data_IF_525522843725
#
_entry.id   IF_525522843725
#
_cell.length_a   1.000
_cell.length_b   1.000
_cell.length_c   1.000
_cell.angle_alpha   90.00
_cell.angle_beta   90.00
_cell.angle_gamma   90.00
#
_symmetry.space_group_name_H-M   'P 1'
#
loop_
_entity.id
_entity.type
_entity.pdbx_description
1 polymer ?
#
# COMPACT_ATOMS: atom_id res chain seq x y z
N UNK A 1 -6.50 9.10 13.82
CA UNK A 1 -7.49 9.46 12.75
C UNK A 1 -6.39 10.42 11.05
N UNK A 2 -6.50 11.86 11.40
CA UNK A 2 -6.21 12.24 10.40
C UNK A 2 -4.71 12.48 9.74
N UNK A 3 -4.14 13.25 11.54
CA UNK A 3 -2.27 13.14 11.75
C UNK A 3 -1.87 11.89 11.54
N UNK A 4 -2.26 10.41 12.11
CA UNK A 4 -1.86 9.10 11.83
C UNK A 4 -1.87 8.90 10.61
N UNK A 5 -3.08 9.72 9.93
CA UNK A 5 -3.05 9.24 8.17
C UNK A 5 -2.06 9.69 7.34
N UNK A 6 -1.80 11.21 7.62
CA UNK A 6 -0.78 11.51 6.99
C UNK A 6 0.91 11.31 7.19
N UNK A 7 0.98 10.34 8.25
CA UNK A 7 2.21 10.12 8.34
C UNK A 7 2.18 8.79 8.17
N UNK A 8 0.92 7.93 8.35
CA UNK A 8 1.27 6.03 7.93
C UNK A 8 1.02 6.54 6.41
N UNK A 9 0.72 7.38 5.15
CA UNK A 9 0.39 7.31 3.93
C UNK A 9 1.52 8.05 3.57
N UNK A 10 2.70 8.65 4.56
CA UNK A 10 3.55 9.26 3.88
C UNK A 10 4.66 9.07 3.27
N UNK A 11 5.28 8.96 1.88
CA UNK A 11 6.46 8.47 1.68
C UNK A 11 7.85 9.13 1.43
N UNK A 12 8.81 8.57 2.61
CA UNK A 12 9.62 9.40 2.34
C UNK A 12 10.73 9.43 1.21
N UNK A 13 10.83 8.41 0.27
CA UNK A 13 11.94 8.33 -0.66
C UNK A 13 11.49 9.42 -1.74
N UNK A 14 9.92 9.75 -1.98
CA UNK A 14 9.21 10.50 -2.99
C UNK A 14 8.85 12.01 -2.11
N UNK A 15 9.12 12.00 -0.92
CA UNK A 15 8.83 13.73 -0.42
C UNK A 15 7.35 13.96 -0.39
N UNK A 16 6.39 13.14 -0.50
CA UNK A 16 4.87 13.07 -0.99
C UNK A 16 3.92 11.84 -0.42
N UNK A 17 2.63 11.68 -0.31
CA UNK A 17 1.71 11.25 0.40
C UNK A 17 1.18 10.51 -0.66
N UNK A 18 0.69 9.05 -0.74
CA UNK A 18 -0.29 8.11 -1.26
C UNK A 18 -1.32 8.39 -2.13
N UNK A 19 -2.02 9.55 -1.56
CA UNK A 19 -2.86 10.09 -2.04
C UNK A 19 -3.49 11.49 -1.64
N UNK A 20 -4.60 12.14 -1.63
CA UNK A 20 -5.16 13.32 -1.27
C UNK A 20 -5.72 13.83 -0.27
N UNK A 21 -6.40 12.63 0.94
CA UNK A 21 -6.91 12.55 1.88
C UNK A 21 -6.40 11.02 2.84
N UNK A 22 -5.78 11.19 3.96
CA UNK A 22 -5.74 10.28 4.76
C UNK A 22 -6.12 10.05 6.19
N UNK A 23 -7.13 8.91 6.55
CA UNK A 23 -7.69 8.62 7.60
C UNK A 23 -6.67 7.16 8.04
N UNK A 24 -6.13 6.98 9.23
CA UNK A 24 -5.88 6.44 9.95
C UNK A 24 -5.86 6.21 11.08
N UNK A 25 -6.47 5.20 11.77
CA UNK A 25 -7.33 4.82 13.16
C UNK A 25 -6.30 3.24 13.44
N UNK A 26 -5.36 3.05 13.83
CA UNK A 26 -5.35 1.78 14.90
C UNK A 26 -5.30 1.58 16.57
N UNK A 27 -5.60 0.48 16.70
CA UNK A 27 -5.76 0.33 18.07
C UNK A 27 -6.73 1.09 18.94
N UNK A 28 -8.08 1.35 18.00
CA UNK A 28 -8.81 2.07 19.01
C UNK A 28 -9.66 1.54 20.14
N UNK A 29 -9.69 2.11 21.26
CA UNK A 29 -10.01 1.31 22.10
C UNK A 29 -10.62 2.48 22.62
N UNK A 30 -11.81 3.12 22.98
CA UNK A 30 -12.03 3.94 24.56
C UNK A 30 -12.24 3.48 25.64
N UNK A 31 -12.50 2.56 25.94
CA UNK A 31 -12.73 1.14 27.26
C UNK A 31 -14.34 0.67 26.95
N UNK A 32 -14.99 1.58 26.47
CA UNK A 32 -16.59 1.10 26.01
C UNK A 32 -16.95 0.31 24.69
N UNK A 33 -16.81 -0.78 25.01
CA UNK A 33 -17.55 -1.77 23.60
C UNK A 33 -18.81 -1.24 23.04
N UNK A 34 -19.87 -0.52 23.39
CA UNK A 34 -20.66 -0.36 22.63
C UNK A 34 -20.62 1.27 22.00
N UNK A 35 -19.40 1.83 22.80
CA UNK A 35 -19.68 3.01 22.38
C UNK A 35 -18.39 3.28 20.51
N UNK A 36 -17.52 2.20 21.12
CA UNK A 36 -16.56 1.99 19.86
C UNK A 36 -17.17 1.17 18.66
N UNK A 37 -18.06 0.63 19.29
CA UNK A 37 -18.87 -1.06 17.64
C UNK A 37 -20.10 0.52 17.12
N UNK A 38 -20.72 1.17 17.73
CA UNK A 38 -21.68 2.46 17.68
C UNK A 38 -20.25 3.60 16.29
N UNK A 39 -19.29 3.60 16.97
CA UNK A 39 -18.25 4.56 16.21
C UNK A 39 -17.96 4.03 14.92
N UNK A 40 -17.00 2.49 14.97
CA UNK A 40 -17.06 1.74 13.70
C UNK A 40 -17.84 1.46 12.96
N UNK A 41 -19.15 1.47 12.96
CA UNK A 41 -20.68 1.39 12.35
C UNK A 41 -20.64 2.57 11.61
N UNK A 42 -20.45 3.72 12.26
CA UNK A 42 -20.84 4.80 11.68
C UNK A 42 -19.90 5.36 10.71
N UNK A 43 -18.38 4.79 11.58
CA UNK A 43 -17.62 5.36 10.25
C UNK A 43 -17.35 4.73 8.93
N UNK A 44 -18.13 3.58 9.11
CA UNK A 44 -18.06 2.27 7.95
C UNK A 44 -18.96 2.97 7.31
N UNK A 45 -20.41 3.31 7.56
CA UNK A 45 -21.42 3.93 6.99
C UNK A 45 -21.04 5.23 5.64
N UNK A 46 -20.37 6.03 6.81
CA UNK A 46 -20.11 7.13 6.04
C UNK A 46 -19.01 7.56 5.13
N UNK A 47 -17.58 6.22 5.07
CA UNK A 47 -16.68 6.02 4.42
C UNK A 47 -17.67 5.17 2.92
N UNK A 48 -18.29 4.57 2.58
CA UNK A 48 -19.44 4.17 1.70
C UNK A 48 -20.19 4.72 0.93
N UNK A 49 -20.87 6.40 2.06
CA UNK A 49 -21.53 7.01 1.51
C UNK A 49 -20.95 7.82 0.72
N UNK A 50 -19.84 8.30 1.06
CA UNK A 50 -18.63 9.42 0.95
C UNK A 50 -18.57 8.78 -0.38
N UNK A 51 -17.81 7.45 -0.81
CA UNK A 51 -17.15 7.03 -1.57
C UNK A 51 -18.07 7.00 -2.99
N UNK A 52 -19.25 5.71 -2.70
CA UNK A 52 -20.60 6.23 -3.99
C UNK A 52 -20.74 7.38 -4.29
N UNK A 53 -20.87 8.23 -3.59
CA UNK A 53 -20.95 10.06 -4.11
C UNK A 53 -20.39 9.79 -5.05
N UNK A 54 -19.08 10.34 -4.82
CA UNK A 54 -17.77 10.68 -5.50
C UNK A 54 -17.63 9.70 -6.54
N UNK A 55 -17.92 8.72 -6.41
CA UNK A 55 -17.80 7.73 -7.88
C UNK A 55 -18.60 8.38 -8.99
N UNK A 56 -20.00 8.13 -8.37
CA UNK A 56 -21.68 8.32 -8.73
C UNK A 56 -21.50 9.75 -9.80
N UNK A 57 -20.98 11.25 -8.96
CA UNK A 57 -20.81 11.63 -9.17
C UNK A 57 -19.79 12.33 -10.87
N UNK A 58 -18.73 11.53 -10.34
CA UNK A 58 -17.57 11.71 -11.78
C UNK A 58 -17.55 10.87 -12.51
N UNK A 59 -18.50 9.86 -12.63
CA UNK A 59 -18.97 9.01 -13.89
C UNK A 59 -20.13 10.14 -14.36
N UNK A 60 -21.15 10.44 -13.55
CA UNK A 60 -22.35 11.37 -14.54
C UNK A 60 -21.84 12.20 -15.35
N UNK A 61 -20.65 13.14 -14.51
CA UNK A 61 -20.08 13.90 -15.13
C UNK A 61 -19.29 14.77 -15.62
N UNK A 62 -18.42 13.20 -16.21
CA UNK A 62 -17.06 13.93 -16.57
C UNK A 62 -16.86 13.06 -18.04
N UNK A 63 -16.30 13.42 -19.00
CA UNK A 63 -16.27 12.79 -20.53
C UNK A 63 -15.10 11.59 -20.11
N UNK A 64 -14.81 10.68 -20.90
CA UNK A 64 -13.78 9.65 -21.15
C UNK A 64 -12.22 10.70 -20.82
N UNK A 65 -11.75 9.85 -19.88
CA UNK A 65 -10.25 9.79 -19.57
C UNK A 65 -9.37 9.68 -20.85
N UNK A 66 -8.62 11.32 -21.14
CA UNK A 66 -7.58 11.63 -22.13
C UNK A 66 -6.29 10.72 -21.80
N UNK A 67 -5.31 10.47 -22.85
CA UNK A 67 -4.02 10.25 -22.58
C UNK A 67 -3.94 10.87 -21.55
N UNK A 68 -3.32 11.74 -21.19
CA UNK A 68 -2.70 12.72 -19.98
C UNK A 68 -3.55 12.12 -18.68
N UNK A 69 -4.71 12.11 -18.75
CA UNK A 69 -5.38 11.02 -17.12
C UNK A 69 -5.17 10.28 -17.21
N UNK A 70 -5.00 8.93 -18.25
CA UNK A 70 -4.57 7.81 -18.38
C UNK A 70 -3.47 7.82 -17.60
N UNK A 71 -2.26 8.40 -18.18
CA UNK A 71 -1.28 8.76 -17.95
C UNK A 71 -0.94 8.86 -16.02
N UNK A 72 -1.63 9.86 -15.93
CA UNK A 72 -1.60 10.46 -14.51
C UNK A 72 -1.93 9.10 -13.55
N UNK A 73 -3.20 8.49 -13.89
CA UNK A 73 -3.79 7.12 -13.45
C UNK A 73 -2.60 6.01 -13.08
N UNK A 74 -1.80 5.91 -13.99
CA UNK A 74 -0.84 5.11 -14.39
C UNK A 74 0.20 5.50 -13.08
N UNK A 75 0.38 6.84 -13.18
CA UNK A 75 1.93 6.90 -11.93
C UNK A 75 1.62 6.88 -10.81
N UNK A 76 -0.37 7.22 -10.64
CA UNK A 76 -0.38 6.98 -9.47
C UNK A 76 -0.63 5.52 -8.95
N UNK A 77 -0.72 4.87 -10.04
CA UNK A 77 -0.89 2.82 -10.10
C UNK A 77 0.80 2.81 -9.62
N UNK A 78 1.41 3.11 -10.42
CA UNK A 78 2.74 2.92 -9.82
C UNK A 78 3.35 3.11 -8.36
N UNK A 79 2.93 4.22 -7.72
CA UNK A 79 3.19 4.92 -6.68
C UNK A 79 2.22 3.57 -5.86
N UNK A 80 1.03 3.43 -5.49
CA UNK A 80 0.09 3.03 -4.84
C UNK A 80 1.03 1.39 -4.37
N UNK A 81 1.13 0.75 -6.05
CA UNK A 81 2.38 -0.80 -5.54
C UNK A 81 3.57 -0.49 -4.68
N UNK A 82 4.54 0.64 -5.43
CA UNK A 82 5.25 0.97 -4.68
C UNK A 82 5.21 1.24 -2.92
N UNK A 83 4.18 2.03 -2.65
CA UNK A 83 3.52 2.11 -0.42
C UNK A 83 3.15 0.50 -0.44
N UNK A 84 2.73 0.07 -0.93
CA UNK A 84 2.02 -1.39 -1.01
C UNK A 84 3.03 -2.30 -0.50
N UNK A 85 4.18 -2.16 -1.25
CA UNK A 85 4.71 -3.38 -1.06
C UNK A 85 6.36 -3.32 -0.06
N UNK A 86 6.52 -1.45 -0.10
CA UNK A 86 7.55 -0.93 0.39
C UNK A 86 7.19 -0.88 2.07
N UNK A 87 6.16 -0.12 2.07
CA UNK A 87 5.28 0.68 3.57
C UNK A 87 4.28 0.12 4.18
N UNK A 88 3.66 -0.96 3.27
CA UNK A 88 2.59 -1.01 3.94
C UNK A 88 2.59 -2.24 5.02
N UNK A 89 2.52 -1.80 6.73
CA UNK A 89 2.50 -3.53 7.42
C UNK A 89 1.95 -3.86 7.07
N UNK A 90 0.46 -4.26 7.36
CA UNK A 90 -0.58 -5.23 7.40
C UNK A 90 -0.18 -6.33 5.66
N UNK A 91 0.24 -5.57 4.56
CA UNK A 91 0.42 -5.99 3.53
C UNK A 91 1.78 -7.06 3.93
N UNK A 92 3.10 -6.43 4.68
CA UNK A 92 4.18 -7.42 4.96
C UNK A 92 3.93 -7.84 6.28
N UNK A 93 2.89 -8.39 7.00
CA UNK A 93 2.95 -8.95 8.13
C UNK A 93 2.04 -10.20 7.34
N UNK A 94 1.10 -9.43 6.43
CA UNK A 94 0.06 -10.96 6.16
C UNK A 94 1.29 -11.71 5.16
N UNK A 95 1.82 -11.58 3.87
CA UNK A 95 3.04 -11.86 3.33
C UNK A 95 3.88 -12.78 4.70
N UNK A 96 4.38 -12.60 5.78
CA UNK A 96 5.57 -13.18 6.43
C UNK A 96 4.69 -14.08 7.43
N UNK A 97 3.36 -14.36 7.53
CA UNK A 97 2.62 -15.49 8.32
C UNK A 97 2.83 -16.51 7.15
N UNK A 98 2.53 -16.83 6.63
CA UNK A 98 2.48 -17.83 5.43
C UNK A 98 2.37 -17.81 3.39
N UNK A 99 2.00 -18.58 3.26
CA UNK A 99 2.13 -18.18 1.42
C UNK A 99 0.84 -18.66 0.76
N UNK A 100 -0.15 -19.12 1.57
CA UNK A 100 -1.53 -19.97 1.30
C UNK A 100 -2.28 -19.14 0.34
N UNK A 101 -2.29 -17.65 0.59
CA UNK A 101 -3.04 -16.78 -0.15
C UNK A 101 -2.26 -15.29 -0.29
N UNK A 102 -1.05 -15.81 -1.13
CA UNK A 102 0.06 -14.53 -1.78
C UNK A 102 -1.22 -13.76 -2.29
N UNK A 103 -1.77 -14.16 -3.08
CA UNK A 103 -2.49 -13.60 -4.59
C UNK A 103 -3.81 -12.83 -3.17
N UNK A 104 -4.50 -13.21 -2.96
CA UNK A 104 -5.50 -12.28 -2.03
C UNK A 104 -4.69 -11.49 -1.08
N UNK A 105 -3.80 -11.34 -0.75
CA UNK A 105 -2.76 -10.19 -0.09
C UNK A 105 -2.71 -9.35 -0.93
N UNK A 106 -2.44 -9.21 -1.98
CA UNK A 106 -2.05 -8.71 -3.15
C UNK A 106 -3.10 -8.35 -3.98
N UNK A 107 -4.36 -8.76 -3.49
CA UNK A 107 -5.51 -7.79 -4.28
C UNK A 107 -5.54 -6.58 -4.05
N UNK A 108 -5.17 -5.78 -3.22
CA UNK A 108 -4.95 -4.48 -3.28
C UNK A 108 -4.17 -3.81 -4.30
N UNK A 109 -3.50 -4.19 -5.56
CA UNK A 109 -2.69 -4.01 -6.49
C UNK A 109 -3.23 -4.01 -7.51
N UNK A 110 -2.91 -2.66 -7.90
CA UNK A 110 -2.90 -1.88 -9.61
C UNK A 110 -3.35 -3.10 -10.48
N UNK A 111 -3.91 -3.14 -12.13
CA UNK A 111 -3.65 -3.93 -12.72
C UNK A 111 -2.28 -3.43 -13.62
N UNK A 112 -2.17 -2.38 -13.41
CA UNK A 112 -1.47 -1.97 -14.22
C UNK A 112 0.06 -0.82 -13.81
N UNK A 113 1.37 -1.09 -13.95
CA UNK A 113 2.20 -0.13 -13.58
C UNK A 113 2.87 0.22 -14.66
N UNK A 114 3.47 1.44 -14.24
CA UNK A 114 4.83 1.89 -14.69
C UNK A 114 6.41 1.01 -14.26
N UNK A 115 6.92 0.58 -15.43
CA UNK A 115 8.28 -0.17 -14.55
C UNK A 115 9.79 0.74 -14.62
N UNK A 116 9.16 1.56 -15.53
CA UNK A 116 10.49 2.62 -15.80
C UNK A 116 10.60 3.47 -14.68
N UNK A 117 9.06 4.19 -14.43
CA UNK A 117 8.57 4.73 -13.11
C UNK A 117 9.61 4.39 -12.37
N UNK A 118 8.44 2.84 -11.58
CA UNK A 118 9.00 2.69 -9.94
C UNK A 118 11.15 2.39 -10.29
N UNK A 119 11.72 2.10 -10.80
CA UNK A 119 12.57 2.21 -11.35
C UNK A 119 13.75 2.85 -11.13
N UNK A 120 13.28 4.20 -11.41
CA UNK A 120 13.29 5.59 -11.30
C UNK A 120 13.73 5.90 -9.69
N UNK A 121 12.73 5.44 -9.17
CA UNK A 121 12.37 5.36 -7.42
C UNK A 121 13.45 5.08 -6.45
N UNK A 122 13.74 3.80 -7.19
CA UNK A 122 15.04 2.91 -6.49
C UNK A 122 16.23 3.37 -5.64
N UNK A 123 16.79 4.92 -6.54
CA UNK A 123 18.25 5.66 -5.71
C UNK A 123 17.18 6.74 -4.98
N UNK A 124 16.05 6.89 -4.91
CA UNK A 124 15.72 7.29 -3.92
C UNK A 124 15.73 6.96 -2.33
N UNK A 125 15.53 5.47 -2.29
CA UNK A 125 15.24 4.68 -1.31
C UNK A 125 16.27 4.19 -0.42
N UNK A 126 16.46 4.27 0.74
CA UNK A 126 17.74 3.77 1.42
C UNK A 126 17.67 1.98 1.50
N UNK A 127 19.14 2.20 1.74
CA UNK A 127 19.05 0.09 1.91
C UNK A 127 18.84 0.11 3.43
N UNK A 128 18.18 -1.30 3.25
CA UNK A 128 17.95 -2.20 2.71
C UNK A 128 16.92 -1.97 1.55
N UNK A 129 16.04 -1.19 1.71
CA UNK A 129 14.92 -0.73 0.87
C UNK A 129 14.88 -0.56 -0.78
N UNK A 130 16.02 -0.07 -1.23
CA UNK A 130 16.46 0.02 -2.03
C UNK A 130 16.16 -1.34 -2.98
N UNK A 131 16.93 -2.45 -2.56
CA UNK A 131 17.12 -3.59 -2.80
C UNK A 131 15.79 -4.71 -3.05
N UNK A 132 14.84 -4.22 -2.37
CA UNK A 132 13.47 -4.59 -2.43
C UNK A 132 12.76 -4.23 -3.62
N UNK A 133 13.02 -2.92 -3.96
CA UNK A 133 12.44 -1.97 -5.29
C UNK A 133 13.11 -2.86 -6.09
N UNK A 134 14.71 -2.93 -6.52
CA UNK A 134 15.35 -3.37 -7.53
C UNK A 134 14.45 -5.13 -7.66
N UNK A 135 14.24 -5.81 -6.86
CA UNK A 135 13.81 -6.81 -6.81
C UNK A 135 12.65 -6.63 -7.28
N UNK A 136 11.69 -5.70 -6.61
CA UNK A 136 10.46 -5.56 -7.06
C UNK A 136 10.17 -5.78 -8.99
N UNK A 137 10.91 -4.39 -9.06
CA UNK A 137 11.32 -4.48 -10.78
C UNK A 137 11.77 -5.61 -11.41
N UNK A 138 12.48 -6.28 -11.39
CA UNK A 138 12.78 -7.37 -11.63
C UNK A 138 11.73 -9.02 -11.90
N UNK A 139 11.00 -8.63 -11.03
CA UNK A 139 9.83 -9.83 -11.01
C UNK A 139 8.53 -9.20 -11.89
N UNK A 140 8.58 -7.61 -12.02
CA UNK A 140 7.71 -7.05 -12.76
C UNK A 140 8.22 -7.31 -14.37
N UNK A 141 9.56 -7.53 -14.63
CA UNK A 141 10.00 -7.07 -15.63
C UNK A 141 9.87 -6.38 -17.22
N UNK A 142 10.30 -6.21 -17.85
CA UNK A 142 10.28 -5.12 -19.39
C UNK A 142 10.30 -4.23 -18.90
N UNK A 143 9.92 -3.05 -19.68
CA UNK A 143 10.10 -1.69 -19.96
C UNK A 143 8.59 -1.05 -20.24
N UNK A 144 8.33 0.13 -19.40
CA UNK A 144 7.25 0.86 -19.69
C UNK A 144 5.84 0.15 -18.99
N UNK A 145 4.80 0.71 -19.51
CA UNK A 145 3.62 -0.33 -19.09
C UNK A 145 3.18 -1.56 -18.72
N UNK A 146 3.18 -2.32 -17.61
CA UNK A 146 3.00 -3.64 -18.03
C UNK A 146 2.18 -4.39 -16.29
N UNK A 147 1.65 -5.62 -17.29
CA UNK A 147 0.24 -5.45 -16.35
C UNK A 147 0.54 -6.34 -14.94
N UNK A 148 0.23 -6.01 -13.72
CA UNK A 148 0.45 -7.08 -12.76
C UNK A 148 -0.55 -8.19 -12.47
N UNK A 149 -0.65 -9.63 -13.23
CA UNK A 149 -1.09 -10.76 -13.14
C UNK A 149 -0.61 -11.40 -12.14
N UNK A 150 -1.54 -12.89 -12.28
CA UNK A 150 -1.28 -13.33 -10.68
C UNK A 150 0.21 -13.91 -10.76
N UNK A 151 1.21 -14.45 -11.48
CA UNK A 151 2.24 -14.96 -11.75
C UNK A 151 3.39 -13.68 -11.21
N UNK A 152 3.04 -12.59 -11.54
CA UNK A 152 3.88 -11.48 -11.05
C UNK A 152 3.53 -11.54 -9.49
N UNK A 153 2.24 -10.99 -8.89
CA UNK A 153 1.42 -11.05 -7.52
C UNK A 153 2.17 -12.43 -7.20
N UNK A 154 2.75 -13.41 -7.25
CA UNK A 154 2.87 -14.60 -6.72
C UNK A 154 4.48 -14.15 -6.15
N UNK A 155 5.15 -13.81 -7.84
CA UNK A 155 6.50 -13.21 -7.61
C UNK A 155 6.99 -11.86 -6.74
N UNK A 156 6.20 -10.94 -6.19
CA UNK A 156 6.34 -10.17 -5.71
C UNK A 156 6.25 -10.28 -4.32
N UNK A 157 4.85 -11.42 -3.54
CA UNK A 157 4.91 -11.98 -2.49
C UNK A 157 6.07 -12.55 -1.92
N UNK A 158 6.66 -12.82 -2.83
CA UNK A 158 7.97 -14.27 -2.34
C UNK A 158 9.26 -13.31 -2.09
N UNK A 159 9.64 -11.97 -3.27
CA UNK A 159 10.14 -11.00 -2.90
C UNK A 159 10.79 -10.46 -1.74
N UNK A 160 9.38 -9.93 -1.24
CA UNK A 160 8.90 -9.04 0.01
C UNK A 160 9.18 -9.97 1.11
N UNK A 161 8.59 -11.06 1.09
CA UNK A 161 9.02 -12.62 2.21
C UNK A 161 10.24 -12.26 2.28
N UNK A 162 11.30 -12.89 1.19
CA UNK A 162 12.68 -12.87 1.42
C UNK A 162 13.31 -11.74 1.40
N UNK A 163 13.09 -10.07 1.39
CA UNK A 163 13.70 -9.47 1.37
C UNK A 163 13.44 -9.03 3.02
N UNK A 164 12.26 -9.09 3.49
CA UNK A 164 12.05 -9.09 5.24
C UNK A 164 12.49 -10.49 6.23
N UNK A 165 12.80 -11.57 5.40
CA UNK A 165 13.49 -12.53 6.52
C UNK A 165 14.85 -12.14 5.85
N UNK A 166 15.40 -11.80 5.47
CA UNK A 166 17.13 -11.54 5.11
C UNK A 166 17.14 -10.10 6.23
N UNK A 167 16.44 -9.00 6.46
CA UNK A 167 16.68 -7.71 6.48
C UNK A 167 15.21 -7.19 7.29
N UNK A 168 15.32 -8.14 8.63
CA UNK A 168 14.47 -8.06 9.55
C UNK A 168 14.49 -6.34 10.14
N UNK A 169 15.60 -5.88 10.82
CA UNK A 169 16.00 -4.40 10.67
C UNK A 169 15.11 -3.44 9.94
N UNK A 170 14.64 -3.91 8.38
CA UNK A 170 13.69 -3.02 7.53
C UNK A 170 12.54 -2.76 7.73
N UNK A 171 11.98 -3.63 8.61
CA UNK A 171 10.33 -3.59 8.84
C UNK A 171 10.68 -1.91 9.58
N UNK A 172 11.89 -0.97 10.72
CA UNK A 172 11.42 -0.25 11.44
C UNK A 172 11.51 1.48 9.53
N UNK A 173 11.88 0.67 8.53
CA UNK A 173 11.59 1.84 7.70
C UNK A 173 10.27 1.61 6.92
N UNK A 174 9.20 0.76 7.29
CA UNK A 174 8.03 0.59 6.77
C UNK A 174 7.26 2.19 7.70
N UNK A 175 6.02 2.53 7.01
CA UNK A 175 5.32 3.37 7.53
C UNK A 175 4.89 3.13 9.12
N UNK A 176 4.36 4.05 10.08
CA UNK A 176 4.03 3.69 11.31
C UNK A 176 3.16 5.05 11.95
N UNK A 177 2.51 4.07 12.66
CA UNK A 177 1.53 4.96 13.33
C UNK A 177 1.79 5.42 14.79
N UNK A 178 1.18 5.71 15.51
CA UNK A 178 1.58 6.50 16.66
C UNK A 178 1.63 4.97 17.77
N UNK A 179 1.13 4.06 17.89
CA UNK A 179 1.57 2.86 18.24
C UNK A 179 2.49 1.95 17.86
N UNK A 180 2.93 1.27 18.65
CA UNK A 180 3.92 0.13 17.81
C UNK A 180 3.53 -1.37 18.46
N UNK A 181 2.80 -2.04 17.37
CA UNK A 181 1.74 -3.33 17.79
C UNK A 181 2.93 -3.73 18.10
N UNK A 182 3.00 -5.03 19.48
CA UNK A 182 3.13 -5.75 20.04
C UNK A 182 3.93 -6.98 18.69
N UNK A 183 5.18 -6.77 18.75
CA UNK A 183 5.70 -7.64 17.45
C UNK A 183 5.37 -9.14 17.77
N UNK A 184 5.18 -9.68 16.33
CA UNK A 184 4.87 -10.96 16.66
C UNK A 184 6.77 -11.92 17.48
N UNK A 185 6.92 -11.46 18.39
CA UNK A 185 8.05 -12.23 19.12
C UNK A 185 7.86 -12.87 20.58
N UNK A 186 6.56 -13.17 20.34
CA UNK A 186 5.41 -13.79 21.39
C UNK A 186 5.01 -15.09 21.07
N UNK A 187 5.30 -16.15 20.40
CA UNK A 187 5.04 -17.31 20.17
C UNK A 187 5.81 -18.35 20.29
N UNK A 188 6.96 -18.56 20.87
CA UNK A 188 7.30 -19.87 21.28
C UNK A 188 6.71 -20.72 22.17
#
# INVERSE_FOLDING_TARGET
GRAQGERYFFIPALGRHRGVAHFYLECFNTGDFNRDLAYAKAFGEAVIDTYTSIVSERIAGNPPADGKACALQLAYHTLYLFQVLTLDQGTTSGLLVHDQNDVGILGSLPSHVDVDLLKSWAKAVEAPQQKLVESIVDILGGSGVVEVDRRRKIGLAKVVRSHYRKYPEAIKLQARGEITPPTVANHA
#
